data_IF_295280750247
#
_entry.id   IF_295280750247
#
_cell.length_a   1.000
_cell.length_b   1.000
_cell.length_c   1.000
_cell.angle_alpha   90.00
_cell.angle_beta   90.00
_cell.angle_gamma   90.00
#
_symmetry.space_group_name_H-M   'P 1'
#
loop_
_entity.id
_entity.type
_entity.pdbx_description
1 polymer ?
#
# COMPACT_ATOMS: atom_id res chain seq x y z
N UNK A 1 -17.69 -70.99 33.79
CA UNK A 1 -16.08 -71.08 34.10
C UNK A 1 -15.83 -71.23 32.62
N UNK A 2 -15.11 -70.61 32.20
CA UNK A 2 -13.84 -69.48 32.34
C UNK A 2 -13.98 -68.21 31.56
N UNK A 3 -14.37 -67.08 32.06
CA UNK A 3 -13.17 -66.10 32.17
C UNK A 3 -12.12 -65.69 30.99
N UNK A 4 -12.47 -63.76 31.14
CA UNK A 4 -11.31 -63.08 30.33
C UNK A 4 -11.78 -62.49 29.10
N UNK A 5 -12.49 -61.75 28.63
CA UNK A 5 -12.21 -60.07 28.76
C UNK A 5 -10.80 -59.63 28.37
N UNK A 6 -11.10 -59.11 26.84
CA UNK A 6 -10.35 -57.98 26.61
C UNK A 6 -10.76 -56.95 25.64
N UNK A 7 -11.27 -56.19 26.71
CA UNK A 7 -11.37 -54.59 25.54
C UNK A 7 -10.43 -54.06 25.50
N UNK A 8 -10.19 -53.88 24.15
CA UNK A 8 -9.12 -52.92 23.96
C UNK A 8 -10.08 -51.52 23.44
N UNK A 9 -9.97 -50.83 24.21
CA UNK A 9 -10.01 -49.49 24.21
C UNK A 9 -9.29 -48.62 23.26
N UNK A 10 -9.81 -48.91 21.93
CA UNK A 10 -9.35 -48.12 20.87
C UNK A 10 -9.39 -46.22 21.32
N UNK A 11 -9.05 -45.94 22.05
CA UNK A 11 -8.20 -44.08 21.98
C UNK A 11 -8.36 -43.66 20.97
N UNK A 12 -9.00 -43.55 19.82
CA UNK A 12 -8.99 -42.14 18.71
C UNK A 12 -8.85 -40.82 18.94
N UNK A 13 -7.59 -40.59 19.26
CA UNK A 13 -7.28 -38.94 19.47
C UNK A 13 -7.59 -38.23 18.07
N UNK A 14 -8.55 -37.71 18.51
CA UNK A 14 -9.23 -36.75 17.15
C UNK A 14 -8.29 -35.65 17.57
N UNK A 15 -6.92 -35.35 16.57
CA UNK A 15 -6.34 -34.60 15.96
C UNK A 15 -7.40 -33.46 15.95
N UNK A 16 -7.06 -32.24 16.95
CA UNK A 16 -7.81 -30.63 16.69
C UNK A 16 -6.66 -29.98 15.29
N UNK A 17 -6.92 -30.88 14.03
CA UNK A 17 -6.42 -29.74 12.66
C UNK A 17 -7.17 -28.23 13.61
N UNK A 18 -5.99 -27.86 14.35
CA UNK A 18 -6.58 -26.31 13.65
C UNK A 18 -5.95 -25.54 12.18
N UNK A 19 -6.90 -25.39 11.84
CA UNK A 19 -6.34 -24.23 10.21
C UNK A 19 -5.80 -23.20 11.10
N UNK A 20 -4.20 -23.68 10.62
CA UNK A 20 -3.09 -22.48 10.62
C UNK A 20 -3.80 -21.61 9.57
N UNK A 21 -4.41 -19.99 10.95
CA UNK A 21 -4.88 -18.81 10.03
C UNK A 21 -3.39 -18.68 9.11
N UNK A 22 -4.16 -18.65 7.70
CA UNK A 22 -2.85 -18.52 7.18
C UNK A 22 -2.05 -17.59 7.81
N UNK A 23 -0.48 -17.22 7.36
CA UNK A 23 0.13 -16.42 8.21
C UNK A 23 -0.20 -15.11 7.66
N UNK A 24 -0.41 -13.66 7.98
CA UNK A 24 -0.69 -12.81 7.53
C UNK A 24 0.44 -12.33 7.36
N UNK A 25 0.65 -12.15 6.04
CA UNK A 25 2.30 -11.77 5.13
C UNK A 25 2.19 -10.18 5.59
N UNK A 26 3.08 -9.54 6.87
CA UNK A 26 2.19 -8.20 6.45
C UNK A 26 3.90 -7.84 6.77
N UNK A 27 4.05 -7.83 5.02
CA UNK A 27 5.62 -6.93 4.84
C UNK A 27 5.92 -6.13 5.28
N UNK A 28 5.36 -4.86 5.51
CA UNK A 28 4.97 -3.49 5.76
C UNK A 28 4.21 -2.83 6.87
N UNK A 29 4.14 -2.71 8.15
CA UNK A 29 3.63 -1.85 8.95
C UNK A 29 3.60 0.01 8.10
N UNK A 30 2.56 0.51 7.81
CA UNK A 30 2.69 1.68 7.34
C UNK A 30 1.43 2.60 7.94
N UNK A 31 1.84 4.21 8.08
CA UNK A 31 0.85 5.07 8.92
C UNK A 31 0.27 4.47 10.37
N UNK A 32 1.34 3.56 10.60
CA UNK A 32 0.94 3.33 12.11
C UNK A 32 -0.36 2.34 11.88
N UNK A 33 -1.17 2.09 11.15
CA UNK A 33 -1.87 0.68 11.34
C UNK A 33 -1.97 0.14 10.32
N UNK A 34 -1.83 0.49 9.13
CA UNK A 34 -2.05 -0.12 8.19
C UNK A 34 -1.28 -1.53 7.29
N UNK A 35 -1.42 -2.79 7.38
CA UNK A 35 -0.24 -3.62 6.83
C UNK A 35 -0.49 -3.84 5.24
N UNK A 36 0.77 -3.60 4.89
CA UNK A 36 1.23 -3.67 3.72
C UNK A 36 1.55 -5.46 3.12
N UNK A 37 0.87 -5.78 2.49
CA UNK A 37 0.23 -6.70 1.96
C UNK A 37 -0.34 -8.04 2.78
N UNK A 38 -1.09 -7.06 3.72
CA UNK A 38 -2.22 -7.98 4.61
C UNK A 38 -3.06 -8.25 3.88
N UNK A 39 -3.87 -8.69 4.16
CA UNK A 39 -5.80 -8.95 4.20
C UNK A 39 -6.58 -7.68 4.14
N UNK A 40 -7.48 -7.04 2.76
CA UNK A 40 -8.05 -5.58 3.40
C UNK A 40 -9.68 -6.48 3.75
N UNK A 41 -9.95 -7.39 3.89
CA UNK A 41 -10.74 -7.96 4.34
C UNK A 41 -10.73 -7.33 5.91
N UNK A 42 -9.46 -7.82 6.90
CA UNK A 42 -9.17 -7.69 7.81
C UNK A 42 -8.81 -6.85 8.24
N UNK A 43 -8.32 -5.79 7.10
CA UNK A 43 -7.63 -4.35 7.42
C UNK A 43 -9.17 -3.62 7.96
N UNK A 44 -10.46 -3.93 7.33
CA UNK A 44 -12.06 -3.66 7.28
C UNK A 44 -12.72 -3.96 8.42
N UNK A 45 -12.27 -5.06 9.24
CA UNK A 45 -12.92 -5.87 10.33
C UNK A 45 -12.37 -5.23 11.21
N UNK A 46 -10.83 -4.76 11.76
CA UNK A 46 -9.99 -4.37 12.76
C UNK A 46 -10.94 -2.77 12.53
N UNK A 47 -10.47 -1.76 11.35
CA UNK A 47 -10.60 -0.42 11.41
C UNK A 47 -11.47 -0.57 9.75
N UNK A 48 -12.63 -0.22 10.37
CA UNK A 48 -14.02 0.24 9.65
C UNK A 48 -13.91 1.42 8.98
N UNK A 49 -14.22 1.47 7.18
CA UNK A 49 -13.96 2.87 6.55
C UNK A 49 -15.78 2.98 6.50
N UNK A 50 -15.69 4.54 6.68
CA UNK A 50 -17.46 5.32 6.89
C UNK A 50 -17.19 5.61 5.18
N UNK A 51 -16.28 5.61 3.89
CA UNK A 51 -16.51 5.32 2.93
C UNK A 51 -16.80 4.14 2.38
N UNK A 52 -17.84 4.12 1.10
CA UNK A 52 -17.86 2.88 0.11
C UNK A 52 -17.14 2.47 -0.21
N UNK A 53 -16.47 0.75 -0.03
CA UNK A 53 -15.49 -0.07 -0.72
C UNK A 53 -16.02 0.18 -2.39
N UNK A 54 -14.56 0.45 -2.87
CA UNK A 54 -14.62 0.84 -4.85
C UNK A 54 -14.06 -0.53 -5.06
N UNK A 55 -14.74 -1.25 -6.31
CA UNK A 55 -14.21 -2.38 -6.76
C UNK A 55 -14.25 -2.51 -7.96
N UNK A 56 -13.22 -3.04 -8.78
CA UNK A 56 -13.26 -2.99 -10.15
C UNK A 56 -12.31 -4.27 -10.59
N UNK A 57 -12.94 -5.59 -10.99
CA UNK A 57 -12.09 -6.54 -11.10
C UNK A 57 -11.91 -6.90 -9.78
N UNK A 58 -10.85 -8.11 -9.78
CA UNK A 58 -9.66 -7.96 -8.47
C UNK A 58 -9.47 -7.12 -7.42
N UNK A 59 -9.04 -5.72 -8.05
CA UNK A 59 -8.92 -4.36 -7.60
C UNK A 59 -9.96 -4.17 -6.41
N UNK A 60 -9.95 -3.51 -5.45
CA UNK A 60 -10.53 -3.28 -4.34
C UNK A 60 -10.03 -1.83 -3.57
N UNK A 61 -10.66 -1.28 -3.20
CA UNK A 61 -10.11 0.43 -2.56
C UNK A 61 -11.00 0.98 -1.54
N UNK A 62 -10.38 1.12 -0.68
CA UNK A 62 -10.89 1.74 0.83
C UNK A 62 -10.02 3.06 1.33
N UNK A 63 -11.29 4.12 1.49
CA UNK A 63 -10.78 5.22 1.79
C UNK A 63 -11.07 5.82 3.20
N UNK A 64 -9.96 6.09 3.89
CA UNK A 64 -10.25 6.60 5.66
C UNK A 64 -9.64 8.11 5.20
N UNK A 65 -10.66 9.10 5.81
CA UNK A 65 -10.54 10.26 5.95
C UNK A 65 -10.49 10.76 7.54
N UNK A 66 -9.10 11.28 7.53
CA UNK A 66 -8.54 11.86 8.60
C UNK A 66 -8.16 13.11 8.62
N UNK A 67 -9.66 14.18 9.42
CA UNK A 67 -9.54 15.67 9.27
C UNK A 67 -9.18 15.89 7.76
N UNK A 68 -8.56 16.63 7.53
CA UNK A 68 -7.68 17.38 6.52
C UNK A 68 -7.00 16.12 5.02
N UNK A 69 -6.72 15.21 6.05
CA UNK A 69 -6.25 13.79 5.18
C UNK A 69 -6.77 12.82 4.60
N UNK A 70 -6.72 12.71 4.11
CA UNK A 70 -6.87 10.87 3.40
C UNK A 70 -6.05 9.87 2.63
N UNK A 71 -6.46 8.74 3.69
CA UNK A 71 -5.73 7.43 3.30
C UNK A 71 -6.32 6.83 2.43
N UNK A 72 -5.88 6.24 1.25
CA UNK A 72 -6.33 5.10 0.40
C UNK A 72 -5.75 3.84 0.44
N UNK A 73 -5.94 2.70 0.54
CA UNK A 73 -5.48 1.82 0.88
C UNK A 73 -6.15 0.77 -0.63
N UNK A 74 -5.23 0.51 -1.12
CA UNK A 74 -5.55 -0.17 -2.05
C UNK A 74 -5.30 -1.89 -2.45
N UNK A 75 -6.45 -2.68 -2.87
CA UNK A 75 -5.89 -3.68 -2.49
C UNK A 75 -6.20 -4.78 -4.03
N UNK A 76 -5.75 -5.66 -4.24
CA UNK A 76 -5.54 -6.52 -5.61
C UNK A 76 -5.80 -8.21 -5.44
N UNK A 77 -6.55 -8.63 -5.69
CA UNK A 77 -6.88 -10.02 -4.80
C UNK A 77 -7.11 -10.40 -3.26
N UNK A 78 -7.74 -9.33 -3.27
CA UNK A 78 -7.92 -9.30 -1.55
C UNK A 78 -6.63 -8.31 -0.43
N UNK A 79 -5.40 -8.73 -1.20
CA UNK A 79 -4.23 -7.64 -0.81
C UNK A 79 -3.86 -6.79 -0.76
N UNK A 80 -3.37 -5.80 -0.10
CA UNK A 80 -3.23 -4.28 0.28
C UNK A 80 -1.69 -4.32 -0.49
N UNK A 81 -1.97 -3.83 -1.74
CA UNK A 81 -0.40 -3.72 -2.34
C UNK A 81 -0.37 -2.20 -2.69
N UNK A 82 -1.02 -1.14 -2.23
CA UNK A 82 -0.67 0.29 -2.16
C UNK A 82 -1.38 0.86 -1.29
N UNK A 83 -0.55 1.20 -0.05
CA UNK A 83 -1.36 3.08 1.09
C UNK A 83 -0.60 3.78 0.68
N UNK A 84 -1.70 4.99 0.08
CA UNK A 84 -1.54 6.26 -0.41
C UNK A 84 -2.03 7.37 0.88
N UNK A 85 -0.65 8.00 1.24
CA UNK A 85 -1.81 9.38 2.17
C UNK A 85 -1.38 10.59 0.97
N UNK A 86 -2.64 11.30 0.84
CA UNK A 86 -2.56 12.82 0.52
C UNK A 86 -2.85 13.70 1.46
N UNK A 87 -1.54 14.97 1.76
CA UNK A 87 -1.49 15.73 2.67
C UNK A 87 -2.48 16.79 1.80
N UNK A 88 -2.60 18.06 2.86
CA UNK A 88 -3.14 19.17 2.95
C UNK A 88 -2.72 20.33 4.32
N UNK A 89 -1.75 21.40 3.76
CA UNK A 89 -1.83 21.59 2.19
C UNK A 89 -0.90 21.09 0.96
N UNK A 90 -1.63 20.93 -0.10
CA UNK A 90 -0.61 20.28 -1.39
C UNK A 90 0.38 20.93 -1.48
N UNK A 91 1.13 21.76 -1.12
CA UNK A 91 2.47 22.13 -1.22
C UNK A 91 3.82 21.79 -2.02
N UNK A 92 4.34 23.13 -2.39
CA UNK A 92 6.16 22.24 -2.75
C UNK A 92 6.78 21.86 -1.29
N UNK A 93 6.50 23.12 -0.22
CA UNK A 93 6.89 23.19 0.78
C UNK A 93 7.02 21.98 1.63
N UNK A 94 5.82 21.45 1.45
CA UNK A 94 5.02 20.16 2.26
C UNK A 94 5.84 18.52 1.44
N UNK A 95 5.71 19.21 0.20
CA UNK A 95 6.80 17.72 -0.53
C UNK A 95 8.09 17.84 -0.43
N UNK A 96 8.86 19.12 -0.52
CA UNK A 96 10.27 18.89 0.05
C UNK A 96 10.40 18.42 1.45
N UNK A 97 9.80 19.00 2.08
CA UNK A 97 10.02 18.68 4.13
C UNK A 97 9.12 17.14 3.98
N UNK A 98 8.36 16.29 3.37
CA UNK A 98 8.37 15.06 2.78
C UNK A 98 9.46 14.46 2.99
N UNK A 99 9.97 14.72 1.48
CA UNK A 99 11.03 14.44 0.94
C UNK A 99 13.00 14.33 1.55
N UNK A 100 13.00 14.87 2.08
CA UNK A 100 13.74 15.67 3.40
C UNK A 100 14.02 14.54 4.23
N UNK A 101 12.56 14.43 4.99
CA UNK A 101 12.01 13.11 6.18
C UNK A 101 12.57 11.87 5.56
N UNK A 102 11.86 11.58 4.39
CA UNK A 102 12.28 10.27 3.63
C UNK A 102 13.79 10.11 3.72
N UNK A 103 14.28 10.95 2.75
CA UNK A 103 15.97 10.82 2.56
C UNK A 103 16.61 10.62 4.10
N UNK A 104 16.63 11.25 5.18
CA UNK A 104 17.44 10.68 5.93
C UNK A 104 16.34 9.20 6.58
N UNK A 105 15.53 9.07 6.41
CA UNK A 105 15.09 7.32 7.02
C UNK A 105 15.54 6.36 5.92
N UNK A 106 15.34 6.65 4.52
CA UNK A 106 15.70 5.60 3.52
C UNK A 106 17.10 5.77 2.17
N UNK A 107 18.02 6.84 2.65
CA UNK A 107 18.70 7.21 1.86
C UNK A 107 18.18 8.11 0.57
N UNK A 108 19.37 7.82 -0.19
CA UNK A 108 19.28 9.20 -1.88
C UNK A 108 17.77 8.25 -2.46
N UNK A 109 16.78 8.77 -3.08
CA UNK A 109 16.06 8.37 -4.03
C UNK A 109 16.29 8.46 -5.42
N UNK A 110 15.51 7.81 -6.43
CA UNK A 110 15.67 8.08 -7.72
C UNK A 110 14.71 9.12 -7.98
N UNK A 111 15.05 9.92 -8.51
CA UNK A 111 14.03 10.70 -9.36
C UNK A 111 13.50 10.23 -10.92
N UNK A 112 12.56 10.38 -10.32
CA UNK A 112 11.36 9.93 -11.43
C UNK A 112 10.52 10.71 -12.16
N UNK A 113 10.78 12.59 -11.48
CA UNK A 113 10.18 13.46 -11.92
C UNK A 113 9.81 13.49 -13.51
N UNK A 114 8.28 13.99 -14.02
CA UNK A 114 7.88 13.88 -15.85
C UNK A 114 7.60 15.60 -15.85
N UNK A 115 8.10 16.14 -16.67
CA UNK A 115 8.28 17.83 -17.51
C UNK A 115 7.96 17.58 -19.09
N UNK A 116 7.29 18.57 -19.41
CA UNK A 116 7.50 18.71 -20.67
C UNK A 116 8.99 19.53 -21.07
N UNK A 117 9.90 19.11 -22.17
CA UNK A 117 11.56 19.18 -22.37
C UNK A 117 11.37 20.57 -22.28
N UNK A 118 10.49 21.30 -22.45
CA UNK A 118 10.85 23.28 -22.58
C UNK A 118 10.60 23.45 -20.93
N UNK A 119 10.49 23.13 -19.47
CA UNK A 119 10.86 23.63 -18.75
C UNK A 119 11.72 22.92 -17.74
N UNK A 120 12.89 23.98 -17.68
CA UNK A 120 14.21 23.83 -17.32
C UNK A 120 13.79 24.45 -15.80
N UNK A 121 14.69 23.92 -14.92
CA UNK A 121 14.65 24.88 -13.49
C UNK A 121 13.45 24.36 -12.90
N UNK A 122 13.86 24.77 -11.46
CA UNK A 122 12.82 24.36 -10.44
C UNK A 122 11.98 24.85 -10.31
N UNK A 123 11.97 26.77 -10.40
CA UNK A 123 10.56 27.42 -10.24
C UNK A 123 9.70 27.62 -11.34
N UNK A 124 10.20 26.98 -12.77
CA UNK A 124 9.56 26.57 -13.70
C UNK A 124 8.69 25.31 -13.55
N UNK A 125 9.39 23.86 -12.97
CA UNK A 125 9.11 23.04 -12.48
C UNK A 125 7.84 22.75 -11.68
N UNK A 126 7.87 23.79 -10.59
CA UNK A 126 6.94 24.34 -10.11
C UNK A 126 5.77 24.81 -10.24
N UNK A 127 5.82 26.05 -10.94
CA UNK A 127 4.40 26.54 -12.03
C UNK A 127 3.96 25.47 -12.83
N UNK A 128 4.89 24.50 -13.70
CA UNK A 128 4.15 23.72 -14.43
C UNK A 128 3.27 22.45 -13.61
N UNK A 129 3.90 22.03 -12.60
CA UNK A 129 3.21 20.83 -11.56
C UNK A 129 2.05 21.35 -11.00
N UNK A 130 1.86 22.84 -10.54
CA UNK A 130 0.68 23.99 -10.00
C UNK A 130 -0.39 24.02 -11.45
N UNK A 131 0.15 24.32 -12.51
CA UNK A 131 -1.24 23.78 -13.54
C UNK A 131 -1.62 22.39 -14.09
N UNK A 132 -0.57 21.75 -13.83
CA UNK A 132 -0.76 20.14 -14.15
C UNK A 132 0.03 20.10 -15.36
N UNK A 133 0.67 20.77 -15.50
CA UNK A 133 1.55 20.23 -17.30
C UNK A 133 2.80 19.61 -16.91
N UNK A 134 2.81 18.74 -15.15
CA UNK A 134 4.07 17.81 -14.95
C UNK A 134 3.91 17.23 -13.97
N UNK A 135 4.98 16.86 -12.92
CA UNK A 135 4.94 16.31 -11.82
C UNK A 135 6.44 16.06 -10.96
N UNK A 136 6.63 16.26 -9.84
CA UNK A 136 7.82 16.11 -9.28
C UNK A 136 7.18 14.83 -8.52
N UNK A 137 8.32 13.48 -8.88
CA UNK A 137 8.30 12.13 -8.57
C UNK A 137 9.29 11.54 -8.22
N UNK A 138 9.58 10.83 -6.68
CA UNK A 138 10.75 10.32 -6.03
C UNK A 138 10.42 9.22 -5.64
N UNK A 139 11.37 7.93 -5.94
CA UNK A 139 11.19 6.54 -5.28
C UNK A 139 11.88 6.14 -4.71
N UNK A 140 11.82 5.58 -3.21
CA UNK A 140 12.58 4.77 -2.27
C UNK A 140 12.75 3.21 -2.61
N UNK A 141 13.29 2.94 -2.99
CA UNK A 141 13.80 1.14 -2.98
C UNK A 141 14.79 0.90 -1.78
N UNK A 142 14.31 0.47 -0.89
CA UNK A 142 15.34 -0.14 0.05
C UNK A 142 15.84 -1.20 -0.10
N UNK A 143 17.07 -1.63 0.20
CA UNK A 143 17.71 -2.63 -0.45
C UNK A 143 17.06 -4.30 0.07
N UNK A 144 17.01 -5.18 -0.42
CA UNK A 144 16.24 -6.53 0.09
C UNK A 144 15.32 -6.43 0.07
N UNK A 145 14.76 -5.26 0.19
CA UNK A 145 13.03 -4.99 0.44
C UNK A 145 12.18 -5.35 -0.81
N UNK A 146 11.17 -6.27 0.08
CA UNK A 146 10.08 -6.41 -1.25
C UNK A 146 8.96 -4.75 -0.97
N UNK A 147 9.44 -4.05 -0.95
CA UNK A 147 8.26 -2.77 -1.09
C UNK A 147 9.34 -1.47 -1.42
N UNK A 148 8.20 -0.50 -1.50
CA UNK A 148 9.26 0.75 -2.36
C UNK A 148 8.11 1.84 -1.65
N UNK A 149 8.53 3.47 -1.76
CA UNK A 149 8.32 4.49 -1.06
C UNK A 149 7.96 5.43 -2.00
N UNK A 150 7.07 6.00 -2.18
CA UNK A 150 6.92 6.94 -3.90
C UNK A 150 6.29 8.88 -3.34
N UNK A 151 7.20 9.55 -3.38
CA UNK A 151 6.49 10.62 -2.62
C UNK A 151 6.28 11.36 -4.58
N UNK A 152 5.28 11.32 -4.63
CA UNK A 152 4.94 12.92 -5.57
C UNK A 152 4.36 13.95 -5.44
N UNK A 153 3.93 14.94 -6.12
CA UNK A 153 3.34 16.22 -6.39
C UNK A 153 2.97 16.72 -7.80
N UNK A 154 1.50 16.94 -8.05
CA UNK A 154 1.06 17.12 -8.96
C UNK A 154 -0.14 17.68 -8.61
N UNK A 155 -0.91 18.63 -9.76
CA UNK A 155 -2.46 19.18 -9.44
C UNK A 155 -3.38 18.63 -9.67
N UNK A 156 -3.15 16.87 -9.80
CA UNK A 156 -4.33 16.12 -9.49
C UNK A 156 -4.45 15.33 -8.59
N UNK A 157 -3.06 15.00 -7.60
CA UNK A 157 -3.06 14.10 -6.52
C UNK A 157 -2.88 14.78 -4.92
N UNK A 158 -2.60 16.26 -5.28
CA UNK A 158 -1.22 16.97 -4.38
C UNK A 158 -0.86 16.47 -3.78
N UNK A 159 0.22 16.70 -2.96
CA UNK A 159 1.07 15.97 -2.01
C UNK A 159 0.82 14.77 -1.65
N UNK A 160 1.43 13.57 -2.28
CA UNK A 160 0.76 12.27 -1.93
C UNK A 160 2.13 10.94 -1.40
N UNK A 161 1.72 10.08 -0.47
CA UNK A 161 2.94 9.83 -0.10
C UNK A 161 2.43 8.51 -0.21
N UNK A 162 3.11 7.09 -0.77
CA UNK A 162 2.74 5.61 -1.14
C UNK A 162 3.80 4.95 -0.77
N UNK A 163 3.42 3.87 -0.24
CA UNK A 163 3.94 2.30 0.16
C UNK A 163 3.33 1.50 -0.92
N UNK A 164 4.19 1.23 -1.23
CA UNK A 164 3.76 -0.18 -1.98
C UNK A 164 4.58 -1.84 -2.30
N UNK A 165 4.05 -2.63 -2.26
CA UNK A 165 4.69 -3.90 -2.61
C UNK A 165 4.81 -4.02 -3.90
N UNK A 166 6.02 -4.22 -4.58
CA UNK A 166 6.60 -4.49 -5.33
C UNK A 166 6.05 -5.44 -6.79
N UNK A 167 6.08 -6.90 -6.52
CA UNK A 167 5.57 -7.98 -6.85
C UNK A 167 3.71 -7.48 -7.48
N UNK A 168 2.72 -7.30 -6.07
CA UNK A 168 1.58 -7.16 -6.20
C UNK A 168 1.47 -5.64 -7.12
N UNK A 169 2.56 -4.87 -7.58
CA UNK A 169 1.69 -3.43 -8.04
C UNK A 169 2.42 -3.98 -9.14
N UNK A 170 3.01 -4.51 -9.83
CA UNK A 170 3.40 -5.24 -10.78
C UNK A 170 2.50 -6.12 -11.40
N UNK A 171 2.04 -7.27 -10.90
CA UNK A 171 0.76 -7.73 -11.02
C UNK A 171 -0.71 -7.25 -11.39
N UNK A 172 -0.87 -6.59 -10.44
CA UNK A 172 -1.97 -5.54 -10.77
C UNK A 172 -2.19 -4.53 -11.85
N UNK A 173 -1.07 -4.09 -12.55
CA UNK A 173 -0.57 -3.30 -13.74
C UNK A 173 -0.72 -4.19 -14.85
N UNK A 174 -0.31 -5.31 -15.02
CA UNK A 174 -0.21 -6.44 -16.21
C UNK A 174 -1.40 -7.01 -16.28
N UNK A 175 -2.55 -7.40 -15.21
CA UNK A 175 -3.51 -7.70 -15.71
C UNK A 175 -4.56 -6.15 -15.71
N UNK A 176 -4.38 -5.15 -15.49
CA UNK A 176 -4.78 -3.58 -16.45
C UNK A 176 -4.53 -3.62 -17.90
N UNK A 177 -3.21 -4.11 -18.63
CA UNK A 177 -3.14 -4.13 -19.73
C UNK A 177 -4.13 -4.92 -20.11
N UNK A 178 -4.12 -6.13 -20.16
CA UNK A 178 -5.03 -6.75 -20.95
C UNK A 178 -6.80 -6.62 -20.91
N UNK A 179 -7.18 -6.01 -20.02
CA UNK A 179 -8.29 -4.76 -20.06
C UNK A 179 -8.85 -4.21 -21.46
N UNK A 180 -8.04 -4.32 -22.77
CA UNK A 180 -8.52 -3.63 -23.79
C UNK A 180 -9.15 -4.13 -25.05
#
# INVERSE_FOLDING_TARGET
MDLRQFLIVFSVTLSLVSPARADQECVRKVFRDFCLGGSLAQQLERQPTKSPLRRKGERAGAIYTQERERIYVMAYKGQIYKVLRTFDPATYSTYRDLQRSLARKYGKSEEKSQFPARIRGRAARIGAARRGEGEFHEVWSPAGKAWRVELSWSRKLGVALAYLVNELDRQQKANHEIDL
#
